data_IF_873379960051
#
_entry.id   IF_873379960051
#
_cell.length_a   1.000
_cell.length_b   1.000
_cell.length_c   1.000
_cell.angle_alpha   90.00
_cell.angle_beta   90.00
_cell.angle_gamma   90.00
#
_symmetry.space_group_name_H-M   'P 1'
#
loop_
_entity.id
_entity.type
_entity.pdbx_description
1 polymer ?
#
# COMPACT_ATOMS: atom_id res chain seq x y z
N UNK A 1 -5.83 -11.71 -11.50
CA UNK A 1 -6.11 -12.30 -10.24
C UNK A 1 -5.52 -11.39 -8.92
N UNK A 2 -4.38 -11.08 -8.99
CA UNK A 2 -3.15 -11.31 -8.25
C UNK A 2 -3.58 -9.74 -7.37
N UNK A 3 -3.40 -8.86 -7.98
CA UNK A 3 -3.99 -7.27 -7.57
C UNK A 3 -5.42 -7.09 -6.98
N UNK A 4 -6.59 -7.57 -7.56
CA UNK A 4 -7.61 -7.53 -6.82
C UNK A 4 -8.08 -8.42 -5.26
N UNK A 5 -7.07 -9.21 -5.09
CA UNK A 5 -7.15 -9.95 -3.77
C UNK A 5 -6.25 -9.07 -2.28
N UNK A 6 -5.39 -8.21 -2.99
CA UNK A 6 -4.83 -7.14 -2.23
C UNK A 6 -5.36 -5.99 -1.64
N UNK A 7 -5.95 -5.52 -3.31
CA UNK A 7 -6.50 -4.09 -3.14
C UNK A 7 -7.85 -4.33 -2.56
N UNK A 8 -8.57 -5.31 -2.39
CA UNK A 8 -9.75 -5.74 -1.78
C UNK A 8 -9.87 -5.38 -0.24
N UNK A 9 -8.50 -6.29 0.07
CA UNK A 9 -8.28 -5.94 1.44
C UNK A 9 -7.68 -4.42 2.36
N UNK A 10 -7.01 -4.09 1.53
CA UNK A 10 -6.72 -2.44 1.31
C UNK A 10 -7.48 -1.60 0.51
N UNK A 11 -8.71 -1.96 1.04
CA UNK A 11 -9.71 -0.89 0.67
C UNK A 11 -9.80 -0.09 1.37
N UNK A 12 -11.26 1.23 1.30
CA UNK A 12 -11.10 2.08 2.28
C UNK A 12 -11.06 1.92 3.39
N UNK A 13 -12.25 1.02 4.01
CA UNK A 13 -11.97 0.61 5.36
C UNK A 13 -11.25 -0.69 5.64
N UNK A 14 -10.55 -0.85 7.06
CA UNK A 14 -9.60 -1.08 7.10
C UNK A 14 -9.58 -1.73 8.51
N UNK A 15 -8.36 -2.80 9.28
CA UNK A 15 -8.39 -3.21 10.40
C UNK A 15 -7.07 -3.33 10.47
N UNK A 16 -6.12 -3.46 11.56
CA UNK A 16 -4.55 -3.34 11.76
C UNK A 16 -4.71 -5.37 11.32
N UNK A 17 -5.59 -6.24 11.49
CA UNK A 17 -5.85 -7.83 11.39
C UNK A 17 -5.69 -7.71 9.53
N UNK A 18 -7.00 -7.30 9.30
CA UNK A 18 -7.39 -7.33 7.51
C UNK A 18 -6.29 -6.80 6.77
N UNK A 19 -5.26 -5.34 6.99
CA UNK A 19 -3.58 -5.29 6.49
C UNK A 19 -2.31 -6.28 6.54
N UNK A 20 -2.54 -6.74 7.82
CA UNK A 20 -1.27 -7.95 8.38
C UNK A 20 -2.06 -8.96 7.57
N UNK A 21 -3.07 -9.69 7.62
CA UNK A 21 -3.29 -10.45 6.44
C UNK A 21 -3.12 -10.74 4.86
N UNK A 22 -3.30 -9.44 4.31
CA UNK A 22 -2.50 -8.53 3.45
C UNK A 22 -1.32 -8.85 2.92
N UNK A 23 -0.63 -8.11 4.00
CA UNK A 23 0.94 -8.47 4.55
C UNK A 23 1.47 -9.79 3.57
N UNK A 24 0.65 -11.16 4.66
CA UNK A 24 1.18 -12.14 4.69
C UNK A 24 0.50 -12.85 3.37
N UNK A 25 -0.16 -12.44 2.67
CA UNK A 25 -0.50 -12.75 1.19
C UNK A 25 -0.05 -12.34 0.52
N UNK A 26 0.77 -10.59 0.28
CA UNK A 26 1.56 -10.18 -0.69
C UNK A 26 2.67 -11.06 -0.57
N UNK A 27 3.41 -11.53 0.48
CA UNK A 27 4.54 -12.35 0.78
C UNK A 27 4.49 -13.84 -0.33
N UNK A 28 3.50 -14.18 0.12
CA UNK A 28 3.29 -15.39 -0.28
C UNK A 28 3.67 -15.04 -2.33
N UNK A 29 2.80 -13.97 -2.82
CA UNK A 29 3.10 -13.83 -4.11
C UNK A 29 4.08 -13.46 -4.80
N UNK A 30 4.69 -12.39 -3.61
CA UNK A 30 6.36 -12.18 -4.17
C UNK A 30 6.71 -13.29 -4.04
N UNK A 31 6.81 -14.40 -2.99
CA UNK A 31 7.46 -15.44 -3.62
C UNK A 31 7.10 -16.14 -4.71
N UNK A 32 6.11 -16.47 -4.98
CA UNK A 32 5.59 -16.97 -6.44
C UNK A 32 5.57 -16.57 -7.38
N UNK A 33 5.93 -14.94 -7.38
CA UNK A 33 6.33 -14.26 -8.95
C UNK A 33 7.75 -14.37 -9.25
N UNK A 34 8.93 -14.87 -8.09
CA UNK A 34 10.12 -15.57 -8.59
C UNK A 34 10.15 -16.74 -9.30
N UNK A 35 8.73 -17.74 -9.81
CA UNK A 35 8.77 -18.54 -10.37
C UNK A 35 7.93 -18.41 -11.73
N UNK A 36 7.91 -17.10 -12.15
CA UNK A 36 7.15 -16.97 -13.69
C UNK A 36 7.88 -17.26 -14.50
N UNK A 37 7.33 -18.23 -15.32
CA UNK A 37 7.76 -18.30 -16.57
C UNK A 37 7.06 -17.76 -17.78
N UNK A 38 7.97 -17.20 -18.73
CA UNK A 38 7.22 -16.52 -19.63
C UNK A 38 6.92 -17.82 -20.98
N UNK A 39 5.58 -18.20 -21.86
CA UNK A 39 5.60 -18.89 -22.78
C UNK A 39 5.80 -18.49 -23.78
N UNK A 40 5.39 -16.97 -23.78
CA UNK A 40 5.27 -15.96 -25.62
C UNK A 40 7.08 -16.16 -25.67
N UNK A 41 7.45 -16.27 -26.47
CA UNK A 41 8.93 -16.00 -27.11
C UNK A 41 8.84 -15.29 -27.93
N UNK A 42 7.51 -14.52 -28.76
CA UNK A 42 7.80 -13.38 -29.58
C UNK A 42 8.41 -11.81 -29.06
N UNK A 43 9.39 -11.36 -30.31
CA UNK A 43 9.71 -10.37 -29.80
C UNK A 43 8.89 -8.90 -29.96
N UNK A 44 7.87 -9.10 -30.71
CA UNK A 44 6.72 -8.24 -30.68
C UNK A 44 5.04 -8.19 -29.88
N UNK A 45 4.74 -7.43 -29.72
CA UNK A 45 3.59 -7.62 -28.56
C UNK A 45 3.75 -8.20 -27.75
N UNK A 46 4.75 -8.30 -27.37
CA UNK A 46 4.97 -9.64 -25.49
C UNK A 46 4.01 -9.36 -24.85
N UNK A 47 2.82 -8.96 -24.76
CA UNK A 47 1.70 -8.95 -23.46
C UNK A 47 2.09 -9.94 -22.20
N UNK A 48 3.08 -10.84 -22.22
CA UNK A 48 2.93 -12.02 -21.27
C UNK A 48 4.36 -11.56 -20.09
N UNK A 49 5.74 -10.87 -21.13
CA UNK A 49 6.30 -10.34 -20.98
C UNK A 49 6.59 -9.05 -20.17
N UNK A 50 5.51 -8.42 -20.76
CA UNK A 50 4.85 -7.35 -19.94
C UNK A 50 4.09 -7.04 -18.72
N UNK A 51 3.47 -7.99 -18.72
CA UNK A 51 2.58 -7.98 -17.40
C UNK A 51 3.82 -8.63 -16.47
N UNK A 52 4.92 -9.64 -16.90
CA UNK A 52 5.53 -9.98 -15.65
C UNK A 52 6.33 -8.92 -15.70
N UNK A 53 7.00 -8.15 -15.75
CA UNK A 53 7.36 -6.67 -15.49
C UNK A 53 6.61 -6.06 -14.73
N UNK A 54 5.78 -5.64 -15.16
CA UNK A 54 4.80 -4.83 -14.34
C UNK A 54 4.45 -5.62 -13.04
N UNK A 55 4.40 -6.53 -12.76
CA UNK A 55 4.31 -7.55 -11.88
C UNK A 55 5.10 -7.19 -10.40
N UNK A 56 6.30 -6.83 -10.53
CA UNK A 56 7.06 -6.57 -9.75
C UNK A 56 6.85 -5.52 -9.25
N UNK A 57 6.67 -4.51 -10.46
CA UNK A 57 6.23 -2.93 -9.60
C UNK A 57 5.17 -2.63 -8.92
N UNK A 58 3.63 -3.97 -9.35
CA UNK A 58 2.83 -3.83 -8.30
C UNK A 58 3.42 -4.56 -7.37
N UNK A 59 3.81 -4.97 -7.34
CA UNK A 59 4.19 -6.13 -5.86
C UNK A 59 4.80 -4.69 -5.12
N UNK A 60 5.89 -4.10 -5.58
CA UNK A 60 6.89 -3.05 -4.42
C UNK A 60 5.77 -1.82 -4.03
N UNK A 61 4.83 -1.37 -5.40
CA UNK A 61 3.60 -0.15 -5.13
C UNK A 61 2.51 -1.19 -3.63
N UNK A 62 2.43 -2.39 -3.94
CA UNK A 62 1.33 -2.66 -2.99
C UNK A 62 1.88 -2.63 -1.35
N UNK A 63 3.44 -2.94 -1.34
CA UNK A 63 4.15 -3.67 -0.14
C UNK A 63 3.80 -2.05 0.40
N UNK A 64 4.13 -0.78 -0.06
CA UNK A 64 4.41 0.54 0.00
C UNK A 64 3.05 0.38 0.90
N UNK A 65 1.88 0.72 0.09
CA UNK A 65 0.91 1.25 0.47
C UNK A 65 0.23 0.56 1.49
N UNK A 66 0.23 -0.87 1.80
CA UNK A 66 -0.03 -1.49 2.99
C UNK A 66 0.65 -1.25 4.17
N UNK A 67 2.12 -1.36 4.52
CA UNK A 67 3.30 -0.44 5.45
C UNK A 67 2.74 0.31 5.35
N UNK A 68 2.37 0.86 4.71
CA UNK A 68 1.44 2.37 5.70
C UNK A 68 0.80 2.69 5.76
N UNK A 69 -0.42 1.87 5.40
CA UNK A 69 -1.77 1.97 6.06
C UNK A 69 -1.62 1.20 7.40
N UNK A 70 -0.89 0.11 7.62
CA UNK A 70 -1.17 -0.75 9.00
C UNK A 70 -0.37 0.21 9.91
N UNK A 71 1.08 1.41 9.83
CA UNK A 71 1.75 1.54 10.77
C UNK A 71 1.03 3.01 11.00
N UNK A 72 0.07 3.45 10.07
CA UNK A 72 -1.19 5.01 10.44
C UNK A 72 -2.42 4.65 11.36
N UNK A 73 -1.83 4.57 12.60
CA UNK A 73 -3.36 4.31 13.53
C UNK A 73 -4.10 5.34 13.69
N UNK A 74 -5.18 5.67 12.13
CA UNK A 74 -5.77 6.89 12.82
C UNK A 74 -6.58 6.78 11.63
N UNK A 75 -7.57 7.14 10.90
CA UNK A 75 -9.06 7.52 9.87
C UNK A 75 -8.73 9.36 9.48
N UNK A 76 -8.29 9.26 8.29
CA UNK A 76 -8.10 10.53 7.32
C UNK A 76 -8.34 10.18 6.30
N UNK A 77 -9.22 11.12 5.57
CA UNK A 77 -9.67 11.07 4.30
C UNK A 77 -10.18 9.54 3.71
N UNK A 78 -9.46 9.25 2.84
CA UNK A 78 -10.19 7.76 2.13
C UNK A 78 -9.11 6.46 3.00
N UNK A 79 -8.31 6.79 4.13
CA UNK A 79 -7.80 6.00 4.50
C UNK A 79 -8.75 5.87 6.11
N UNK A 80 -9.66 4.90 6.12
CA UNK A 80 -10.60 4.63 7.55
C UNK A 80 -10.05 3.11 7.80
N UNK A 81 -9.98 3.94 9.62
CA UNK A 81 -9.41 2.45 10.14
C UNK A 81 -10.42 1.75 11.40
N UNK A 82 -11.29 1.18 10.88
CA UNK A 82 -11.69 0.41 11.64
C UNK A 82 -11.93 0.41 13.48
N UNK A 83 -10.78 -0.02 13.22
CA UNK A 83 -9.76 -0.15 15.35
C UNK A 83 -9.24 0.98 15.54
N UNK A 84 -8.91 2.66 14.34
CA UNK A 84 -8.58 3.85 14.79
C UNK A 84 -9.44 4.70 14.36
N UNK A 85 -10.61 4.63 14.56
CA UNK A 85 -11.86 5.63 14.26
C UNK A 85 -11.22 7.18 14.01
N UNK A 86 -10.87 7.77 14.85
CA UNK A 86 -10.47 9.08 15.08
C UNK A 86 -9.67 9.41 14.23
N UNK A 87 -9.53 10.88 13.85
CA UNK A 87 -8.43 11.63 13.55
C UNK A 87 -7.64 11.87 14.90
N UNK A 88 -6.17 11.89 14.31
CA UNK A 88 -5.08 12.00 15.53
C UNK A 88 -3.75 13.30 14.84
N UNK A 89 -4.11 14.39 14.75
CA UNK A 89 -3.71 15.38 13.82
C UNK A 89 -2.53 15.64 14.95
N UNK A 90 -2.40 14.96 17.00
CA UNK A 90 -1.18 15.33 17.13
C UNK A 90 0.16 14.25 16.81
N UNK A 91 -0.49 12.67 16.65
CA UNK A 91 0.67 11.99 15.88
C UNK A 91 0.78 12.08 14.34
N UNK A 92 -0.09 12.20 13.83
CA UNK A 92 -0.21 11.83 12.53
C UNK A 92 -0.51 12.90 11.36
N UNK A 93 -0.44 14.25 11.76
CA UNK A 93 -0.70 15.42 10.95
C UNK A 93 0.98 15.78 10.43
N UNK A 94 0.93 14.48 9.47
CA UNK A 94 2.43 13.89 8.88
C UNK A 94 1.75 13.64 7.41
N UNK A 95 2.94 13.62 6.46
CA UNK A 95 2.67 12.64 5.16
C UNK A 95 4.19 11.08 5.66
N UNK A 96 3.17 9.91 5.56
CA UNK A 96 4.20 9.01 5.59
C UNK A 96 5.05 8.89 4.40
N UNK A 97 6.33 8.39 4.47
CA UNK A 97 6.99 8.61 3.28
C UNK A 97 7.63 6.73 3.60
N UNK A 98 7.94 6.33 2.41
CA UNK A 98 8.47 4.88 2.29
C UNK A 98 9.49 4.46 1.40
N UNK A 99 10.44 4.27 1.66
CA UNK A 99 11.72 3.63 1.11
C UNK A 99 11.81 2.40 1.11
N UNK A 100 11.99 1.85 -0.58
CA UNK A 100 12.58 0.77 -0.99
C UNK A 100 13.92 0.79 -0.04
N UNK A 101 13.67 -0.57 0.67
CA UNK A 101 15.16 -0.93 1.52
C UNK A 101 15.44 -3.01 0.72
N UNK A 102 16.33 -3.43 0.61
CA UNK A 102 16.63 -5.05 0.59
C UNK A 102 15.26 -5.91 1.58
N UNK A 103 15.45 -4.97 2.83
CA UNK A 103 14.31 -6.07 3.73
C UNK A 103 13.18 -5.62 3.98
N UNK A 104 12.28 -4.80 2.85
CA UNK A 104 10.97 -4.29 2.48
C UNK A 104 10.80 -2.78 2.68
N UNK A 105 9.76 -2.07 3.04
CA UNK A 105 9.71 -0.86 2.92
C UNK A 105 10.27 0.02 4.35
N UNK A 106 11.39 0.90 4.35
CA UNK A 106 11.30 1.48 5.80
C UNK A 106 10.50 2.65 5.45
N UNK A 107 9.68 3.21 6.86
CA UNK A 107 8.89 4.32 7.11
C UNK A 107 9.33 5.36 7.47
N UNK A 108 9.18 6.70 7.14
CA UNK A 108 9.36 7.85 7.68
C UNK A 108 8.51 9.00 7.94
N UNK A 109 8.60 9.61 8.59
CA UNK A 109 7.38 10.79 8.50
C UNK A 109 8.07 12.33 7.94
N UNK A 110 7.23 13.51 7.20
CA UNK A 110 7.26 14.46 7.03
C UNK A 110 6.43 15.19 7.71
N UNK A 111 6.68 16.36 8.12
CA UNK A 111 5.32 17.18 8.91
C UNK A 111 4.68 18.20 7.50
N UNK A 112 3.50 18.07 8.01
CA UNK A 112 2.67 18.53 6.77
C UNK A 112 2.67 20.56 7.18
N UNK A 113 3.60 21.05 5.79
CA UNK A 113 2.99 22.48 5.81
C UNK A 113 1.68 22.91 5.82
N UNK A 114 1.60 23.88 6.93
CA UNK A 114 0.45 24.57 7.09
C UNK A 114 0.47 26.05 6.55
N UNK A 115 0.16 26.52 5.63
CA UNK A 115 0.46 27.77 5.29
C UNK A 115 -0.73 28.61 5.43
N UNK A 116 -2.44 28.60 4.83
CA UNK A 116 -3.23 29.15 4.79
C UNK A 116 -4.48 28.95 6.82
N UNK A 117 -5.06 27.64 6.04
CA UNK A 117 -5.85 26.93 6.88
C UNK A 117 -5.55 25.96 7.51
N UNK A 118 -5.85 25.90 8.76
CA UNK A 118 -6.14 24.42 9.62
C UNK A 118 -6.75 23.92 9.68
N UNK A 119 -6.12 22.54 9.37
CA UNK A 119 -6.83 21.31 8.87
C UNK A 119 -8.26 21.46 10.00
N UNK A 120 -9.34 21.15 9.67
CA UNK A 120 -10.50 20.89 9.76
C UNK A 120 -11.33 19.60 9.52
N UNK A 121 -12.29 18.95 10.74
CA UNK A 121 -12.96 17.85 10.86
C UNK A 121 -14.08 18.03 9.96
N UNK A 122 -14.16 17.10 8.75
CA UNK A 122 -15.33 16.72 7.81
C UNK A 122 -16.74 16.54 8.25
N UNK A 123 -17.52 17.64 8.61
CA UNK A 123 -18.80 16.84 9.11
C UNK A 123 -19.77 17.23 8.05
N UNK A 124 -20.99 15.96 7.71
CA UNK A 124 -21.68 15.85 6.85
C UNK A 124 -22.92 16.67 7.60
#
# INVERSE_FOLDING_TARGET
VVFRAVVFRAGVFRTGDSLQQARDKLDKLRQRSQRIAIQDTSRTFNVELIGALELDFMLDVAETILHSAHARHESRGAHVRLDYPERDDQNFLTHTLAYRTPDGPRLDSLPVTITQWQPEERKY
#
